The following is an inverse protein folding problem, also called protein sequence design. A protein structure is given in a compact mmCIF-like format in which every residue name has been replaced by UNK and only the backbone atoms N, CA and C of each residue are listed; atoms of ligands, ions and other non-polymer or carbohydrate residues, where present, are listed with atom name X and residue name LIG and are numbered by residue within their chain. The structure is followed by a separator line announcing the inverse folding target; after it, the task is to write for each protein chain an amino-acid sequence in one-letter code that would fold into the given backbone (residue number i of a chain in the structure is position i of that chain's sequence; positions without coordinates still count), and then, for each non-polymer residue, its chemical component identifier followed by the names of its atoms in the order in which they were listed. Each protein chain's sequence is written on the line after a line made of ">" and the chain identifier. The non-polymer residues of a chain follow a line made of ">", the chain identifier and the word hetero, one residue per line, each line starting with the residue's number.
data_IF_567088619528
#
_entry.id   IF_567088619528
#
_cell.length_a   1.000
_cell.length_b   1.000
_cell.length_c   1.000
_cell.angle_alpha   90.00
_cell.angle_beta   90.00
_cell.angle_gamma   90.00
#
_symmetry.space_group_name_H-M   'P 1'
#
loop_
_entity.id
_entity.type
_entity.pdbx_description
1 polymer ?
#
# COMPACT_ATOMS: atom_id res chain seq x y z
N UNK A 1 1.13 -27.83 6.97
CA UNK A 1 2.50 -27.74 6.73
C UNK A 1 2.93 -27.68 5.10
N UNK A 2 3.20 -26.54 4.82
CA UNK A 2 3.57 -26.10 3.65
C UNK A 2 5.10 -27.32 3.31
N UNK A 3 5.54 -27.68 2.26
CA UNK A 3 6.86 -28.34 1.82
C UNK A 3 7.41 -26.70 1.58
N UNK A 4 8.57 -26.72 2.80
CA UNK A 4 9.53 -26.05 2.27
C UNK A 4 10.53 -26.54 1.32
N UNK A 5 11.10 -25.64 0.45
CA UNK A 5 11.80 -26.25 -0.49
C UNK A 5 13.52 -26.88 -0.06
N UNK A 6 13.62 -28.05 0.02
CA UNK A 6 15.25 -28.13 0.74
C UNK A 6 16.11 -26.84 -0.73
N UNK A 7 15.72 -26.76 -1.24
CA UNK A 7 16.91 -26.03 -2.15
C UNK A 7 16.41 -24.89 -2.38
N UNK A 8 16.37 -23.34 -2.10
CA UNK A 8 15.91 -21.99 -2.80
C UNK A 8 15.21 -21.27 -2.19
N UNK A 9 15.37 -19.77 -1.92
CA UNK A 9 14.32 -19.01 -1.43
C UNK A 9 12.95 -18.71 -1.50
N UNK A 10 11.90 -18.61 -1.20
CA UNK A 10 10.38 -19.12 -0.90
C UNK A 10 9.65 -17.70 -0.59
N UNK A 11 9.46 -17.14 -1.44
CA UNK A 11 8.97 -16.12 -1.05
C UNK A 11 6.75 -15.71 -1.28
N UNK A 12 6.02 -15.74 -0.35
CA UNK A 12 5.07 -16.32 -0.88
C UNK A 12 4.31 -14.33 -0.29
N UNK A 13 2.92 -14.43 -0.61
CA UNK A 13 2.00 -12.85 -1.02
C UNK A 13 2.36 -12.26 0.08
N UNK A 14 2.22 -13.29 1.19
CA UNK A 14 2.33 -12.16 2.21
C UNK A 14 3.55 -11.47 2.93
N UNK A 15 4.84 -12.10 2.45
CA UNK A 15 5.99 -11.34 2.40
C UNK A 15 5.76 -9.78 1.33
N UNK A 16 5.42 -10.02 0.16
CA UNK A 16 5.13 -9.12 -1.02
C UNK A 16 4.22 -8.16 -0.24
N UNK A 17 3.36 -8.36 0.49
CA UNK A 17 2.24 -7.56 1.07
C UNK A 17 2.63 -6.21 2.08
N UNK A 18 3.42 -6.98 3.19
CA UNK A 18 4.84 -6.25 3.97
C UNK A 18 5.54 -6.07 4.07
N UNK A 19 6.03 -6.28 2.20
CA UNK A 19 7.28 -5.79 1.65
C UNK A 19 6.64 -4.39 1.37
N UNK A 20 5.26 -4.46 0.68
CA UNK A 20 5.03 -3.01 0.10
C UNK A 20 4.44 -2.38 1.38
N UNK A 21 4.00 -2.67 2.60
CA UNK A 21 3.65 -2.11 3.55
C UNK A 21 4.47 -1.20 4.31
N UNK A 22 5.70 -2.02 4.45
CA UNK A 22 6.99 -1.30 5.25
C UNK A 22 7.48 -0.52 4.09
N UNK A 23 7.62 -0.46 2.57
CA UNK A 23 8.25 0.39 1.68
C UNK A 23 7.15 1.88 1.60
N UNK A 24 6.22 1.80 1.88
CA UNK A 24 5.10 2.95 1.52
C UNK A 24 5.18 3.80 2.56
N UNK A 25 5.44 3.38 3.46
CA UNK A 25 5.70 4.37 5.04
C UNK A 25 7.42 4.18 5.23
N UNK A 26 8.09 4.12 4.25
CA UNK A 26 9.49 4.60 4.49
C UNK A 26 10.58 3.85 5.69
N UNK A 27 10.02 2.56 5.90
CA UNK A 27 10.93 1.77 6.36
C UNK A 27 11.56 0.81 5.93
N UNK A 28 13.02 0.82 6.34
CA UNK A 28 14.27 -0.13 5.81
C UNK A 28 13.81 -1.71 6.12
N UNK A 29 14.00 -2.62 5.65
CA UNK A 29 13.93 -3.78 5.58
C UNK A 29 15.15 -4.73 5.59
N UNK A 30 15.06 -5.66 6.37
CA UNK A 30 16.13 -6.88 6.20
C UNK A 30 16.03 -8.06 6.18
N UNK A 31 17.46 -8.66 6.40
CA UNK A 31 17.36 -10.72 6.30
C UNK A 31 17.28 -10.62 7.44
N UNK A 32 16.70 -11.12 8.28
CA UNK A 32 16.55 -11.49 9.52
C UNK A 32 16.16 -13.14 9.80
N UNK A 33 17.00 -13.60 9.65
CA UNK A 33 16.71 -15.32 10.08
C UNK A 33 16.77 -15.50 11.92
N UNK A 34 16.39 -17.05 12.42
CA UNK A 34 16.33 -17.08 13.64
C UNK A 34 17.68 -17.86 13.49
N UNK A 35 18.41 -17.42 14.67
CA UNK A 35 19.84 -17.41 15.46
C UNK A 35 19.48 -19.77 15.92
N UNK A 36 18.84 -20.11 16.09
CA UNK A 36 18.63 -21.17 16.34
C UNK A 36 18.51 -22.28 15.00
N UNK A 37 17.69 -21.90 14.29
CA UNK A 37 17.08 -22.77 13.01
C UNK A 37 17.13 -22.64 11.70
N UNK A 38 17.86 -21.26 11.28
CA UNK A 38 17.76 -20.33 10.22
C UNK A 38 16.62 -19.86 9.47
N UNK A 39 15.69 -20.04 10.03
CA UNK A 39 14.25 -19.99 9.34
C UNK A 39 14.09 -18.38 9.43
N UNK A 40 13.98 -17.95 8.59
CA UNK A 40 13.66 -16.77 7.39
C UNK A 40 12.58 -15.84 8.25
N UNK A 41 12.72 -14.63 9.32
CA UNK A 41 12.10 -13.88 9.39
C UNK A 41 11.03 -12.85 8.93
N UNK A 42 9.37 -13.12 8.78
CA UNK A 42 8.88 -11.76 8.26
C UNK A 42 7.71 -11.20 9.57
N UNK A 43 8.74 -9.68 9.57
CA UNK A 43 7.31 -9.13 10.27
C UNK A 43 6.00 -8.64 9.53
N UNK A 44 5.01 -8.72 10.25
CA UNK A 44 3.77 -8.93 9.60
C UNK A 44 2.70 -7.82 10.34
N UNK A 45 1.76 -7.35 9.96
CA UNK A 45 0.98 -6.46 10.74
C UNK A 45 1.66 -5.47 11.01
N UNK A 46 1.44 -4.97 12.72
CA UNK A 46 2.20 -4.11 13.68
C UNK A 46 3.50 -4.17 13.04
N UNK A 47 4.18 -5.24 13.37
CA UNK A 47 5.43 -4.75 13.33
C UNK A 47 6.69 -4.72 12.01
N UNK A 48 5.28 -5.01 11.14
CA UNK A 48 5.75 -4.55 9.65
C UNK A 48 6.33 -2.75 9.43
N UNK A 49 5.37 -2.37 10.53
CA UNK A 49 6.13 -0.22 10.53
C UNK A 49 6.47 -0.15 11.93
N UNK A 50 6.91 -1.19 12.99
CA UNK A 50 7.65 -0.88 14.00
C UNK A 50 9.13 -1.56 14.23
N UNK A 51 9.99 -0.84 13.84
CA UNK A 51 11.58 -1.71 13.68
C UNK A 51 11.50 -2.16 15.83
N UNK A 52 12.32 -3.38 15.63
CA UNK A 52 12.10 -3.95 17.22
C UNK A 52 13.29 -5.17 16.47
N UNK A 53 13.85 -5.17 18.00
CA UNK A 53 15.15 -6.50 18.00
C UNK A 53 14.50 -7.65 18.46
N UNK A 54 13.56 -8.10 19.01
CA UNK A 54 13.28 -9.64 19.64
C UNK A 54 12.13 -9.79 18.75
N UNK A 55 12.61 -11.51 18.76
CA UNK A 55 11.51 -11.89 17.53
C UNK A 55 10.96 -13.54 18.06
N UNK A 56 10.16 -13.59 17.70
CA UNK A 56 9.55 -15.40 17.92
C UNK A 56 9.76 -15.69 16.88
N UNK A 57 10.35 -16.80 16.56
CA UNK A 57 10.40 -17.77 15.42
C UNK A 57 9.61 -18.51 14.82
N UNK A 58 8.76 -18.13 13.63
CA UNK A 58 7.57 -19.09 13.00
C UNK A 58 8.29 -20.51 12.80
N UNK A 59 9.33 -20.60 12.35
CA UNK A 59 9.89 -22.49 12.23
C UNK A 59 9.82 -23.12 13.63
N UNK A 60 10.42 -22.62 14.74
CA UNK A 60 11.43 -23.35 15.65
C UNK A 60 10.05 -23.21 17.07
N UNK A 61 9.56 -21.53 17.05
CA UNK A 61 8.49 -21.16 18.64
C UNK A 61 9.58 -20.39 19.39
N UNK A 62 11.27 -20.69 18.98
CA UNK A 62 11.94 -19.91 20.20
C UNK A 62 12.00 -18.18 19.59
N UNK A 63 12.31 -17.42 20.92
CA UNK A 63 12.36 -16.28 20.92
C UNK A 63 13.97 -16.02 20.39
N UNK A 64 14.06 -15.27 19.83
CA UNK A 64 15.91 -14.98 19.52
C UNK A 64 15.74 -13.02 19.22
N UNK A 65 16.92 -12.40 19.28
CA UNK A 65 17.46 -11.54 19.21
C UNK A 65 18.38 -10.62 18.31
N UNK A 66 17.90 -10.18 17.34
CA UNK A 66 19.13 -9.29 16.67
C UNK A 66 20.09 -8.02 16.89
N UNK A 67 21.29 -7.76 16.36
CA UNK A 67 22.15 -7.11 17.24
C UNK A 67 21.37 -5.92 16.24
N UNK A 68 20.45 -5.35 15.68
CA UNK A 68 19.84 -3.97 15.59
C UNK A 68 18.72 -4.52 15.27
N UNK A 69 17.94 -2.86 15.32
CA UNK A 69 16.17 -3.25 15.30
C UNK A 69 15.84 -2.72 13.83
N UNK A 70 15.09 -3.31 13.78
CA UNK A 70 15.02 -3.41 12.40
C UNK A 70 13.35 -4.37 12.02
N UNK A 71 12.91 -4.05 10.48
CA UNK A 71 12.00 -5.17 9.97
C UNK A 71 12.26 -6.58 9.15
N UNK A 72 12.43 -7.29 9.75
CA UNK A 72 12.31 -8.70 9.14
C UNK A 72 11.56 -8.74 7.98
N UNK A 73 12.21 -8.77 6.43
CA UNK A 73 11.16 -9.76 5.22
C UNK A 73 12.38 -10.41 4.79
N UNK A 74 11.56 -11.75 4.10
CA UNK A 74 12.87 -12.39 3.17
C UNK A 74 12.73 -12.21 2.18
N UNK A 75 11.82 -10.90 1.25
CA UNK A 75 12.27 -10.67 0.08
C UNK A 75 14.03 -10.16 0.00
N UNK A 76 14.39 -9.28 0.97
CA UNK A 76 15.75 -8.94 0.90
C UNK A 76 16.61 -9.88 0.78
N UNK A 77 16.67 -11.57 1.75
CA UNK A 77 17.50 -12.16 1.40
C UNK A 77 17.47 -12.41 -0.35
N UNK A 78 16.44 -12.19 -0.88
CA UNK A 78 16.30 -12.80 -2.56
C UNK A 78 17.13 -11.39 -3.50
N UNK A 79 16.82 -10.43 -2.97
CA UNK A 79 17.29 -9.07 -3.45
C UNK A 79 18.97 -9.38 -3.59
N UNK A 80 19.39 -9.52 -2.15
CA UNK A 80 20.94 -9.49 -1.92
C UNK A 80 21.83 -11.04 -2.60
N UNK A 81 21.02 -11.72 -2.58
CA UNK A 81 21.57 -13.58 -3.35
C UNK A 81 22.02 -12.74 -5.17
N UNK A 82 20.85 -11.82 -5.25
CA UNK A 82 20.50 -12.06 -7.19
C UNK A 82 21.67 -10.14 -7.19
N UNK A 83 22.38 -9.62 -6.40
CA UNK A 83 22.65 -8.43 -6.59
C UNK A 83 22.06 -7.19 -6.65
N UNK A 84 20.71 -7.57 -6.57
CA UNK A 84 19.79 -6.29 -7.07
C UNK A 84 19.84 -5.46 -6.35
N UNK A 85 20.50 -4.04 -6.55
CA UNK A 85 20.81 -2.66 -6.36
C UNK A 85 19.52 -1.80 -6.56
N UNK A 86 19.14 -1.78 -5.32
CA UNK A 86 17.65 -0.86 -5.31
C UNK A 86 17.76 0.23 -6.05
N UNK A 87 17.49 0.91 -7.22
CA UNK A 87 17.48 1.89 -7.99
C UNK A 87 16.27 2.93 -7.65
N UNK A 88 16.61 4.19 -7.55
CA UNK A 88 15.33 5.10 -7.13
C UNK A 88 14.10 4.98 -8.29
N UNK A 89 13.08 4.93 -8.02
CA UNK A 89 12.06 5.01 -8.96
C UNK A 89 12.64 6.07 -9.93
N UNK A 90 11.91 6.48 -11.06
CA UNK A 90 11.25 7.82 -11.50
C UNK A 90 10.01 8.02 -12.15
N UNK A 91 9.89 8.99 -11.41
CA UNK A 91 8.51 9.41 -12.02
C UNK A 91 8.07 9.11 -13.49
N UNK A 92 7.02 8.40 -13.63
CA UNK A 92 5.80 8.07 -15.16
C UNK A 92 6.26 9.31 -15.87
N UNK A 93 6.08 9.22 -17.13
CA UNK A 93 5.90 10.05 -17.67
C UNK A 93 4.65 10.98 -18.29
N UNK A 94 3.77 9.35 -18.44
CA UNK A 94 2.72 9.79 -18.92
C UNK A 94 1.48 10.41 -17.90
N UNK A 95 0.55 10.89 -18.05
CA UNK A 95 -0.89 11.79 -17.72
C UNK A 95 -2.09 10.54 -18.67
N UNK A 96 -2.92 10.62 -18.09
CA UNK A 96 -4.15 9.89 -18.53
C UNK A 96 -5.38 10.61 -17.75
N UNK A 97 -6.65 10.62 -18.11
CA UNK A 97 -8.01 10.71 -18.35
C UNK A 97 -8.58 10.11 -18.36
N UNK A 98 -9.61 9.27 -17.94
CA UNK A 98 -10.45 8.40 -18.16
C UNK A 98 -11.96 8.52 -18.10
N UNK A 99 -13.16 8.41 -18.62
CA UNK A 99 -14.60 8.52 -18.29
C UNK A 99 -14.81 6.97 -17.81
N UNK A 100 -15.94 6.92 -16.65
CA UNK A 100 -15.63 5.48 -16.52
C UNK A 100 -17.24 4.49 -17.47
N UNK A 101 -17.79 5.46 -18.36
CA UNK A 101 -18.53 4.82 -19.30
C UNK A 101 -17.73 4.94 -20.79
N UNK A 102 -16.79 4.77 -21.15
CA UNK A 102 -16.13 4.05 -21.82
C UNK A 102 -15.04 2.56 -21.86
N UNK A 103 -15.13 2.46 -20.40
CA UNK A 103 -14.79 1.49 -19.42
C UNK A 103 -15.55 0.61 -18.58
N UNK A 104 -16.72 -0.15 -19.14
CA UNK A 104 -17.85 -0.93 -18.67
C UNK A 104 -17.45 -1.87 -17.69
N UNK A 105 -16.38 -2.49 -18.32
CA UNK A 105 -15.49 -3.77 -17.88
C UNK A 105 -14.68 -3.42 -16.20
N UNK A 106 -14.92 -1.91 -16.31
CA UNK A 106 -14.43 -1.66 -14.66
C UNK A 106 -12.74 -0.80 -15.12
N UNK A 107 -12.55 -0.04 -13.84
CA UNK A 107 -11.41 0.41 -13.74
C UNK A 107 -10.77 0.40 -12.12
N UNK A 108 -9.44 -0.51 -12.48
CA UNK A 108 -8.33 -0.72 -11.14
C UNK A 108 -7.77 0.41 -11.17
N UNK A 109 -7.00 0.65 -9.74
CA UNK A 109 -5.81 1.72 -9.82
C UNK A 109 -5.37 1.32 -8.54
N UNK A 110 -4.10 1.08 -8.33
CA UNK A 110 -3.01 1.40 -7.42
C UNK A 110 -1.59 1.96 -7.32
N UNK A 111 -1.60 2.45 -6.31
CA UNK A 111 -0.02 3.42 -6.09
C UNK A 111 0.74 2.36 -6.93
N UNK A 112 1.68 2.51 -7.27
CA UNK A 112 2.89 2.00 -7.76
C UNK A 112 4.05 1.51 -6.50
N UNK A 113 4.36 0.27 -6.45
CA UNK A 113 5.35 -0.10 -5.36
C UNK A 113 7.09 -0.34 -6.32
N UNK A 114 7.85 -0.45 -5.38
CA UNK A 114 9.24 -0.75 -5.90
C UNK A 114 8.65 -2.86 -5.47
N UNK A 115 9.37 -3.01 -7.38
CA UNK A 115 9.00 -4.51 -7.85
C UNK A 115 10.01 -5.27 -6.39
N UNK A 116 9.33 -6.21 -6.25
CA UNK A 116 10.26 -7.23 -5.28
C UNK A 116 11.85 -7.59 -5.67
N UNK A 117 11.33 -7.84 -7.11
CA UNK A 117 12.76 -8.35 -8.08
C UNK A 117 12.45 -7.84 -9.43
N UNK A 118 13.27 -6.63 -9.57
CA UNK A 118 13.39 -5.54 -11.09
C UNK A 118 14.81 -5.71 -11.67
N UNK A 119 14.65 -6.89 -12.70
CA UNK A 119 15.87 -6.94 -13.35
C UNK A 119 16.12 -6.32 -14.84
N UNK A 120 15.37 -5.26 -14.97
CA UNK A 120 15.20 -4.57 -16.07
C UNK A 120 16.09 -3.58 -16.00
N UNK A 121 17.23 -3.11 -16.95
CA UNK A 121 17.83 -2.35 -17.12
C UNK A 121 17.83 -0.47 -16.69
N UNK A 122 16.48 -0.58 -17.23
CA UNK A 122 15.60 0.72 -17.07
C UNK A 122 15.33 1.42 -15.27
N UNK A 123 15.11 2.40 -14.95
CA UNK A 123 14.27 2.37 -13.72
C UNK A 123 13.24 2.01 -13.61
N UNK A 124 11.96 2.07 -12.85
CA UNK A 124 10.95 1.71 -12.29
C UNK A 124 10.73 3.46 -11.77
N UNK A 125 8.95 3.03 -12.68
CA UNK A 125 8.15 3.86 -12.67
C UNK A 125 7.43 4.02 -11.16
N UNK A 126 7.28 5.44 -10.95
CA UNK A 126 6.71 5.77 -10.03
C UNK A 126 5.23 6.51 -10.43
N UNK A 127 4.29 6.06 -9.90
CA UNK A 127 2.80 7.10 -10.19
C UNK A 127 1.69 6.27 -9.62
N UNK A 128 0.62 6.29 -10.41
CA UNK A 128 -0.54 5.51 -9.92
C UNK A 128 -0.74 4.28 -11.46
N UNK A 129 -0.66 3.25 -11.34
CA UNK A 129 -1.02 1.97 -12.45
C UNK A 129 -2.59 1.80 -12.51
N UNK A 130 -2.84 2.01 -13.73
CA UNK A 130 -4.50 1.84 -13.95
C UNK A 130 -4.57 0.69 -15.18
N UNK A 131 -5.66 0.08 -14.68
CA UNK A 131 -6.23 -1.33 -15.38
C UNK A 131 -7.32 -0.84 -16.26
N UNK A 132 -7.87 -0.52 -17.31
CA UNK A 132 -8.93 -0.26 -17.63
C UNK A 132 -9.31 -0.95 -18.81
N UNK A 133 -10.45 -1.51 -18.31
CA UNK A 133 -11.97 -2.38 -19.02
C UNK A 133 -12.11 -2.39 -19.65
N UNK A 134 -12.36 -2.71 -20.92
CA UNK A 134 -13.52 -2.33 -21.77
C UNK A 134 -14.68 -3.65 -21.93
N UNK A 135 -16.31 -3.56 -22.22
CA UNK A 135 -17.16 -4.33 -21.86
C UNK A 135 -16.40 -5.46 -22.52
N UNK A 136 -16.46 -7.28 -22.06
CA UNK A 136 -16.11 -8.45 -22.40
C UNK A 136 -14.84 -8.16 -22.79
N UNK A 137 -13.71 -7.18 -22.45
CA UNK A 137 -12.53 -7.45 -22.93
C UNK A 137 -11.88 -8.13 -21.30
N UNK A 138 -11.13 -9.24 -21.19
CA UNK A 138 -10.13 -9.33 -20.32
C UNK A 138 -8.69 -8.58 -20.23
N UNK A 139 -8.46 -7.90 -21.32
CA UNK A 139 -7.42 -7.42 -21.19
C UNK A 139 -7.68 -6.09 -21.13
N UNK A 140 -6.54 -5.34 -20.45
CA UNK A 140 -6.90 -3.66 -19.86
C UNK A 140 -6.13 -2.87 -21.05
N UNK A 141 -6.73 -2.14 -21.49
CA UNK A 141 -5.89 -1.26 -22.27
C UNK A 141 -6.88 0.69 -21.67
N UNK A 142 -6.00 1.38 -21.18
CA UNK A 142 -4.46 0.73 -20.73
C UNK A 142 -4.12 -0.29 -19.78
N UNK A 143 -3.50 -0.76 -19.58
CA UNK A 143 -1.99 -1.38 -18.35
C UNK A 143 -0.70 -0.47 -18.43
N UNK A 144 -0.96 0.43 -17.49
CA UNK A 144 0.50 1.17 -17.41
C UNK A 144 0.29 2.26 -16.35
N UNK A 145 1.45 2.39 -15.80
CA UNK A 145 2.05 3.39 -14.85
C UNK A 145 1.09 4.84 -15.50
N UNK A 146 1.15 6.01 -14.72
CA UNK A 146 0.79 7.25 -15.02
C UNK A 146 0.83 8.27 -13.94
N UNK A 147 2.11 9.36 -13.81
CA UNK A 147 2.11 10.51 -13.05
C UNK A 147 1.08 11.05 -12.28
N UNK A 148 0.15 11.15 -13.31
CA UNK A 148 -0.91 11.32 -13.27
C UNK A 148 -2.22 10.89 -13.49
N UNK A 149 -3.71 10.48 -12.78
CA UNK A 149 -4.60 9.96 -13.28
C UNK A 149 -6.00 10.71 -12.98
N UNK A 150 -6.88 11.25 -13.68
CA UNK A 150 -7.67 11.76 -13.61
C UNK A 150 -9.29 10.82 -14.07
N UNK A 151 -10.20 10.75 -13.17
CA UNK A 151 -11.77 9.57 -13.64
C UNK A 151 -12.70 10.37 -13.61
N UNK A 152 -13.25 10.48 -14.61
CA UNK A 152 -14.85 11.56 -14.49
C UNK A 152 -14.51 12.78 -13.86
N UNK A 153 -13.51 12.85 -14.57
CA UNK A 153 -13.15 14.65 -14.04
C UNK A 153 -12.72 14.98 -12.65
N UNK A 154 -12.61 14.02 -11.24
CA UNK A 154 -11.64 14.00 -10.27
C UNK A 154 -10.31 12.96 -10.58
N UNK A 155 -9.53 13.99 -9.97
CA UNK A 155 -7.74 14.23 -10.13
C UNK A 155 -7.28 13.08 -8.93
N UNK A 156 -6.77 12.20 -9.11
CA UNK A 156 -6.24 11.30 -8.41
C UNK A 156 -4.75 12.01 -7.66
N UNK A 157 -4.86 11.68 -6.21
CA UNK A 157 -3.14 11.85 -5.86
C UNK A 157 -2.25 10.60 -5.35
N UNK A 158 -1.37 10.27 -6.54
CA UNK A 158 -0.27 9.38 -6.25
C UNK A 158 0.14 8.82 -4.79
N UNK A 159 0.28 9.89 -4.15
CA UNK A 159 1.03 9.77 -2.62
C UNK A 159 -0.84 9.37 -1.58
N UNK A 160 -1.66 9.43 -1.84
CA UNK A 160 -2.74 8.92 -1.36
C UNK A 160 -3.13 7.64 -1.98
N UNK A 161 -3.15 7.39 -3.05
CA UNK A 161 -3.55 5.93 -3.48
C UNK A 161 -2.75 5.32 -3.05
N UNK A 162 -1.09 5.19 -2.98
CA UNK A 162 0.11 4.23 -2.32
C UNK A 162 0.18 4.10 -0.75
N UNK A 163 -0.60 5.40 0.35
CA UNK A 163 -1.03 5.34 1.39
C UNK A 163 -1.94 4.49 1.99
N UNK A 164 -2.84 4.75 0.71
CA UNK A 164 -4.41 3.52 1.30
C UNK A 164 -4.48 2.37 0.96
N UNK A 165 -3.57 1.60 0.06
CA UNK A 165 -2.85 0.60 -0.14
C UNK A 165 -2.36 -0.05 0.80
N UNK A 166 -1.44 0.97 1.44
CA UNK A 166 -0.54 0.53 2.55
C UNK A 166 -1.58 0.13 3.82
N UNK A 167 -2.27 1.15 4.02
CA UNK A 167 -3.20 1.58 5.24
C UNK A 167 -4.50 -0.47 5.05
N UNK A 168 -4.92 -0.56 4.23
CA UNK A 168 -5.93 -1.51 4.08
C UNK A 168 -5.21 -2.41 4.30
N UNK A 169 -3.73 -2.45 4.28
CA UNK A 169 -3.17 -4.09 4.58
C UNK A 169 -3.09 -4.29 5.62
N UNK A 170 -3.28 -3.24 6.75
CA UNK A 170 -3.08 -3.00 8.06
C UNK A 170 -4.52 -3.40 9.06
N UNK A 171 -4.36 -4.81 9.38
CA UNK A 171 -5.78 -4.94 10.07
C UNK A 171 -6.35 -3.87 11.41
N UNK A 172 -5.31 -3.66 12.09
CA UNK A 172 -5.21 -2.41 13.76
C UNK A 172 -5.57 -1.14 12.88
N UNK A 173 -5.84 -0.78 11.62
CA UNK A 173 -6.33 0.91 10.84
C UNK A 173 -7.87 0.04 10.27
N UNK A 174 -8.44 -1.25 10.44
CA UNK A 174 -9.64 -1.09 10.10
C UNK A 174 -10.96 -0.25 10.54
N UNK A 175 -11.50 0.55 10.10
CA UNK A 175 -12.26 1.08 10.34
C UNK A 175 -12.02 2.63 10.74
N UNK A 176 -10.80 2.74 10.82
CA UNK A 176 -10.13 3.79 11.18
C UNK A 176 -9.56 5.16 10.30
N UNK A 177 -9.21 4.73 9.11
CA UNK A 177 -8.97 5.55 8.26
C UNK A 177 -10.21 5.84 7.33
N UNK A 178 -10.60 7.19 7.54
CA UNK A 178 -11.51 7.82 7.07
C UNK A 178 -11.60 9.36 6.49
N UNK A 179 -11.99 10.02 5.58
CA UNK A 179 -11.95 11.55 5.23
C UNK A 179 -12.39 11.97 6.25
N UNK A 180 -11.35 12.99 5.89
CA UNK A 180 -11.70 13.91 7.75
C UNK A 180 -11.58 15.41 6.59
N UNK A 181 -12.54 15.94 7.23
CA UNK A 181 -13.00 17.48 6.53
C UNK A 181 -13.09 18.81 7.73
N UNK A 182 -12.04 19.64 7.42
CA UNK A 182 -11.97 20.52 7.99
C UNK A 182 -13.03 21.82 7.71
N UNK A 183 -13.55 21.66 9.63
CA UNK A 183 -15.00 22.27 9.78
C UNK A 183 -15.02 23.98 9.36
N UNK A 184 -13.73 24.62 8.88
CA UNK A 184 -13.11 25.97 8.98
C UNK A 184 -12.91 26.62 7.65
N UNK A 185 -11.77 25.77 6.85
CA UNK A 185 -11.70 25.54 5.68
C UNK A 185 -12.14 24.80 4.58
N UNK A 186 -13.03 23.44 4.58
CA UNK A 186 -13.29 22.79 4.13
C UNK A 186 -12.42 21.96 2.77
N UNK A 187 -11.11 22.15 3.69
CA UNK A 187 -10.09 21.72 3.37
C UNK A 187 -10.12 19.66 3.74
N UNK A 188 -9.72 18.61 2.85
CA UNK A 188 -9.36 17.50 3.14
C UNK A 188 -8.51 17.42 3.55
N UNK A 189 -7.99 16.62 4.90
CA UNK A 189 -6.89 15.85 6.11
C UNK A 189 -6.36 14.85 5.46
N UNK A 190 -4.90 14.90 4.73
CA UNK A 190 -4.15 13.80 4.29
C UNK A 190 -3.35 13.45 5.47
N UNK A 191 -3.07 12.03 6.01
CA UNK A 191 -2.41 11.98 6.98
C UNK A 191 -1.46 11.29 6.47
N UNK A 192 -0.10 11.89 6.38
CA UNK A 192 1.81 11.27 6.06
C UNK A 192 2.50 11.15 7.49
N UNK A 193 3.44 10.33 6.96
CA UNK A 193 4.52 10.20 7.72
C UNK A 193 3.52 8.95 8.93
N UNK A 194 4.64 9.18 10.25
CA UNK A 194 3.80 8.59 11.09
C UNK A 194 1.93 8.56 11.46
N UNK A 195 1.53 9.66 10.96
CA UNK A 195 0.54 9.96 11.46
C UNK A 195 -0.23 8.97 9.89
N UNK A 196 0.21 8.91 9.53
CA UNK A 196 -0.75 8.05 8.39
C UNK A 196 -0.61 6.38 8.81
N UNK A 197 -0.08 5.85 9.64
CA UNK A 197 -0.54 4.65 10.09
C UNK A 197 -0.70 4.70 11.88
N UNK A 198 -0.49 5.64 12.83
CA UNK A 198 -1.19 5.61 13.94
C UNK A 198 -1.96 6.91 14.19
N UNK A 199 -3.43 6.18 14.13
CA UNK A 199 -4.93 6.72 14.72
C UNK A 199 -4.76 7.62 16.09
N UNK A 200 -4.78 8.50 15.72
CA UNK A 200 -4.53 9.86 16.51
C UNK A 200 -6.03 10.68 17.30
N UNK A 201 -5.93 10.94 18.17
CA UNK A 201 -7.81 11.66 18.69
C UNK A 201 -7.53 13.64 18.73
N UNK A 202 -8.79 13.88 18.07
CA UNK A 202 -8.20 15.76 18.13
C UNK A 202 -7.52 16.25 17.18
N UNK A 203 -7.36 15.71 16.20
CA UNK A 203 -6.48 16.66 15.49
C UNK A 203 -7.11 17.70 14.89
N UNK A 204 -6.50 18.78 14.54
CA UNK A 204 -6.39 20.07 13.99
C UNK A 204 -6.07 20.16 12.26
N UNK A 205 -6.74 20.77 11.45
CA UNK A 205 -6.12 20.95 9.45
C UNK A 205 -4.84 21.23 10.03
N UNK A 206 -4.46 20.60 8.97
CA UNK A 206 -2.55 21.06 8.37
C UNK A 206 -2.87 22.36 8.04
N UNK A 207 -4.01 22.56 7.24
CA UNK A 207 -3.74 24.52 6.69
C UNK A 207 -4.13 25.54 7.39
N UNK A 208 -5.38 24.73 8.20
CA UNK A 208 -5.75 25.90 8.99
C UNK A 208 -6.27 25.91 10.41
N UNK A 209 -5.77 25.27 11.01
CA UNK A 209 -5.79 24.55 12.79
C UNK A 209 -7.39 24.60 12.87
N UNK A 210 -8.26 24.78 11.99
CA UNK A 210 -9.25 24.24 12.69
C UNK A 210 -9.51 22.73 12.34
N UNK A 211 -10.97 22.70 13.50
CA UNK A 211 -11.25 21.29 13.99
C UNK A 211 -11.94 20.22 12.35
N UNK A 212 -11.48 19.14 12.39
CA UNK A 212 -11.52 18.19 11.45
C UNK A 212 -12.91 16.98 12.40
N UNK A 213 -13.66 16.55 11.18
CA UNK A 213 -14.80 16.51 11.50
C UNK A 213 -15.21 15.08 10.27
N UNK A 214 -15.02 14.13 10.56
CA UNK A 214 -15.58 12.79 9.67
C UNK A 214 -16.41 11.66 9.69
N UNK A 215 -17.18 10.57 8.86
CA UNK A 215 -18.43 9.86 9.05
C UNK A 215 -18.35 9.21 10.09
N UNK A 216 -17.19 8.98 10.91
CA UNK A 216 -17.01 7.70 12.22
C UNK A 216 -17.20 8.47 13.22
N UNK A 217 -17.84 7.58 14.05
CA UNK A 217 -17.90 7.99 15.60
C UNK A 217 -16.66 7.40 16.49
N UNK A 218 -15.32 6.65 16.08
CA UNK A 218 -14.43 6.39 16.48
C UNK A 218 -13.25 7.59 16.87
N UNK A 219 -12.91 7.88 17.99
CA UNK A 219 -12.24 8.95 18.37
C UNK A 219 -10.76 8.70 17.98
N UNK A 220 -10.32 8.05 17.87
CA UNK A 220 -8.81 7.40 16.83
C UNK A 220 -8.76 7.23 15.19
N UNK A 221 -9.00 7.96 14.29
CA UNK A 221 -8.56 8.11 13.09
C UNK A 221 -7.22 8.94 12.51
N UNK A 222 -7.49 8.37 11.01
CA UNK A 222 -6.48 8.85 10.02
C UNK A 222 -7.41 9.59 9.00
N UNK A 223 -6.76 10.10 8.59
CA UNK A 223 -7.08 11.11 7.57
C UNK A 223 -6.68 10.56 5.58
N UNK A 224 -7.73 10.27 5.00
CA UNK A 224 -7.68 9.83 3.86
C UNK A 224 -8.23 10.36 2.86
N UNK A 225 -7.78 11.46 2.41
CA UNK A 225 -8.87 12.11 1.09
C UNK A 225 -9.31 11.13 0.13
N UNK A 226 -8.53 9.94 -0.49
CA UNK A 226 -8.83 9.06 -1.42
C UNK A 226 -10.60 8.67 -1.29
N UNK A 227 -10.31 8.27 -0.26
CA UNK A 227 -11.71 7.50 0.55
C UNK A 227 -13.20 8.32 -0.21
N UNK A 228 -13.43 9.67 0.07
CA UNK A 228 -14.10 10.07 -0.46
C UNK A 228 -13.99 10.42 -1.94
N UNK A 229 -13.11 10.70 -2.59
CA UNK A 229 -12.98 10.45 -4.02
C UNK A 229 -13.07 9.34 -4.47
N UNK A 230 -13.39 8.48 -4.12
CA UNK A 230 -13.59 6.86 -4.17
C UNK A 230 -14.86 6.39 -4.59
N UNK A 231 -15.61 7.10 -3.13
CA UNK A 231 -17.08 7.07 -2.65
C UNK A 231 -17.86 7.60 -4.31
N UNK A 232 -17.05 8.66 -4.32
CA UNK A 232 -17.70 9.93 -5.45
C UNK A 232 -17.65 9.24 -6.97
N UNK A 233 -16.63 8.42 -7.09
CA UNK A 233 -16.53 7.70 -8.18
C UNK A 233 -17.40 6.26 -8.41
N UNK A 234 -17.60 6.25 -7.33
CA UNK A 234 -18.37 4.63 -7.01
C UNK A 234 -19.75 5.22 -7.24
N UNK A 235 -20.80 6.28 -7.20
CA UNK A 235 -21.55 6.63 -7.02
C UNK A 235 -22.07 6.84 -8.83
N UNK A 236 -20.91 6.67 -9.36
CA UNK A 236 -20.93 7.53 -10.89
C UNK A 236 -20.68 5.79 -11.83
N UNK A 237 -20.29 5.34 -11.29
CA UNK A 237 -19.74 3.95 -11.81
C UNK A 237 -20.67 3.26 -12.31
N UNK A 238 -20.49 2.64 -13.56
CA UNK A 238 -21.47 1.97 -14.88
C UNK A 238 -21.45 0.45 -13.67
N UNK A 239 -20.81 -0.50 -12.47
CA UNK A 239 -21.28 -1.07 -11.99
C UNK A 239 -21.09 -1.17 -10.84
N UNK A 240 -21.20 -1.81 -10.10
CA UNK A 240 -21.05 -1.89 -8.20
C UNK A 240 -19.48 -1.94 -8.54
N UNK A 241 -18.95 -1.28 -7.60
CA UNK A 241 -17.65 -1.70 -7.07
C UNK A 241 -17.11 -2.97 -6.21
N UNK A 242 -16.40 -3.70 -7.00
CA UNK A 242 -15.96 -4.85 -6.66
C UNK A 242 -15.09 -4.70 -5.46
N UNK A 243 -15.72 -4.99 -4.15
CA UNK A 243 -14.89 -5.52 -2.97
C UNK A 243 -13.93 -7.22 -2.94
N UNK A 244 -12.97 -6.80 -2.38
CA UNK A 244 -12.53 -8.29 -2.51
C UNK A 244 -12.19 -8.19 -1.09
N UNK A 245 -11.91 -9.71 -0.63
CA UNK A 245 -12.86 -10.02 0.84
C UNK A 245 -11.33 -10.22 1.54
N UNK A 246 -9.72 -10.17 0.10
CA UNK A 246 -8.76 -10.21 0.96
C UNK A 246 -8.14 -8.59 0.55
N UNK A 247 -8.32 -7.71 1.19
CA UNK A 247 -8.00 -5.93 1.40
C UNK A 247 -6.36 -5.51 0.38
N UNK A 248 -6.14 -6.63 -0.39
CA UNK A 248 -4.84 -6.92 -1.45
C UNK A 248 -5.46 -6.56 -2.73
N UNK A 249 -6.30 -6.95 -3.53
CA UNK A 249 -6.36 -6.13 -4.90
C UNK A 249 -7.00 -5.52 -5.07
N UNK A 250 -6.46 -4.39 -5.79
CA UNK A 250 -6.89 -2.94 -5.33
C UNK A 250 -8.98 -3.12 -5.62
N UNK A 251 -9.57 -1.85 -5.25
CA UNK A 251 -10.67 -1.71 -5.74
C UNK A 251 -11.08 -1.60 -6.90
N UNK A 252 -11.87 -2.16 -7.46
CA UNK A 252 -12.10 -2.01 -8.94
C UNK A 252 -13.61 -1.48 -9.22
N UNK A 253 -13.51 0.28 -9.49
CA UNK A 253 -14.36 0.96 -10.05
C UNK A 253 -15.38 0.53 -10.99
#
# INVERSE_FOLDING_TARGET
>A
MGLDPKEGLLISEVDAVYYMVSSVFGFDMRDVRCTYCGYPHLDKDWFSIHPHSRHLCAGCGKNFRDSVAGIGNPIRATQETLGLVSRKPVQAAKAISLNQQDYPGGIQIWGSNAAIIWSSGKAEEEGIHVHAYRADSEAADPDDTFSSVEIDGLRLDPAMVRTLMAQNSLPHLDARVVPLKCSRCSEMEFSCGELAFTPVVGRSCSKCQGKLTGPTRLRRTIGNPLIATLEQLSAGAPRPPQKHVTSLLPETL
#
